data_IF_294653909375
#
_entry.id   IF_294653909375
#
_cell.length_a   1.000
_cell.length_b   1.000
_cell.length_c   1.000
_cell.angle_alpha   90.00
_cell.angle_beta   90.00
_cell.angle_gamma   90.00
#
_symmetry.space_group_name_H-M   'P 1'
#
loop_
_entity.id
_entity.type
_entity.pdbx_description
1 polymer ?
#
# COMPACT_ATOMS: atom_id res chain seq x y z
N UNK A 1 8.95 -27.78 -4.81
CA UNK A 1 9.47 -27.91 -6.12
C UNK A 1 10.95 -26.64 -5.83
N UNK A 2 12.08 -27.90 -6.41
CA UNK A 2 13.05 -26.38 -6.66
C UNK A 2 13.33 -26.23 -8.16
N UNK A 3 13.28 -24.67 -8.34
CA UNK A 3 13.29 -24.13 -9.40
C UNK A 3 14.51 -23.11 -9.16
N UNK A 4 14.59 -22.17 -10.62
CA UNK A 4 15.31 -21.13 -11.13
C UNK A 4 14.63 -19.78 -9.83
N UNK A 5 15.38 -18.95 -9.99
CA UNK A 5 14.76 -17.18 -9.69
C UNK A 5 13.82 -17.05 -11.01
N UNK A 6 13.95 -17.08 -12.09
CA UNK A 6 13.41 -16.99 -13.06
C UNK A 6 11.67 -17.67 -13.24
N UNK A 7 11.63 -18.55 -12.91
CA UNK A 7 10.86 -20.04 -12.51
C UNK A 7 9.94 -19.55 -11.87
N UNK A 8 10.59 -18.87 -10.75
CA UNK A 8 9.88 -18.39 -9.49
C UNK A 8 9.58 -16.94 -9.49
N UNK A 9 9.74 -16.09 -10.20
CA UNK A 9 8.92 -14.80 -10.58
C UNK A 9 8.36 -14.99 -11.73
N UNK A 10 7.93 -15.91 -12.40
CA UNK A 10 7.00 -16.33 -13.22
C UNK A 10 6.03 -16.65 -12.48
N UNK A 11 6.06 -17.39 -11.48
CA UNK A 11 5.10 -18.16 -10.54
C UNK A 11 4.31 -17.20 -9.64
N UNK A 12 5.04 -16.20 -9.14
CA UNK A 12 4.86 -15.26 -8.36
C UNK A 12 4.43 -13.93 -8.94
N UNK A 13 4.51 -13.95 -10.70
CA UNK A 13 4.00 -13.16 -11.06
C UNK A 13 4.94 -11.56 -10.82
N UNK A 14 6.38 -12.03 -10.47
CA UNK A 14 6.98 -10.51 -9.70
C UNK A 14 8.20 -10.86 -10.82
N UNK A 15 8.67 -9.59 -10.48
CA UNK A 15 10.68 -9.48 -11.48
C UNK A 15 11.48 -10.44 -11.11
N UNK A 16 12.21 -10.90 -11.44
CA UNK A 16 13.78 -11.36 -11.05
C UNK A 16 14.09 -10.84 -9.94
N UNK A 17 14.66 -9.51 -10.38
CA UNK A 17 15.49 -9.00 -9.20
C UNK A 17 14.13 -8.87 -7.67
N UNK A 18 12.96 -8.81 -7.86
CA UNK A 18 12.07 -8.59 -6.31
C UNK A 18 12.42 -10.35 -5.58
N UNK A 19 12.42 -11.29 -6.28
CA UNK A 19 12.63 -12.56 -5.48
C UNK A 19 14.32 -12.64 -5.58
N UNK A 20 15.00 -12.41 -5.70
CA UNK A 20 16.89 -11.86 -5.23
C UNK A 20 16.42 -10.36 -3.86
N UNK A 21 15.68 -9.79 -3.79
CA UNK A 21 15.73 -8.78 -2.90
C UNK A 21 15.12 -10.16 -1.84
N UNK A 22 14.17 -10.93 -1.77
CA UNK A 22 13.51 -11.47 -0.66
C UNK A 22 14.28 -12.53 -0.29
N UNK A 23 15.44 -13.17 -1.40
CA UNK A 23 16.55 -13.85 -0.53
C UNK A 23 17.88 -13.26 0.25
N UNK A 24 18.20 -11.93 -0.50
CA UNK A 24 19.12 -11.04 0.50
C UNK A 24 17.96 -10.70 1.86
N UNK A 25 16.95 -10.75 2.01
CA UNK A 25 15.93 -10.47 3.21
C UNK A 25 15.40 -11.53 4.14
N UNK A 26 16.33 -12.87 3.63
CA UNK A 26 16.14 -14.20 4.72
C UNK A 26 15.05 -15.03 4.18
N UNK A 27 14.89 -14.94 2.43
CA UNK A 27 14.01 -16.07 2.41
C UNK A 27 14.75 -17.48 1.46
N UNK A 28 13.48 -18.62 1.95
CA UNK A 28 14.49 -19.65 1.91
C UNK A 28 14.70 -19.98 0.54
N UNK A 29 16.43 -20.09 0.76
CA UNK A 29 16.77 -20.39 -0.80
C UNK A 29 17.76 -21.65 -0.70
N UNK A 30 17.53 -22.99 -1.61
CA UNK A 30 18.54 -24.15 -1.45
C UNK A 30 19.80 -23.61 -2.14
N UNK A 31 20.07 -22.69 -3.10
CA UNK A 31 21.08 -22.41 -3.06
C UNK A 31 21.65 -20.71 -3.22
N UNK A 32 22.65 -20.28 -3.02
CA UNK A 32 22.60 -18.81 -3.04
C UNK A 32 23.34 -18.88 -4.66
N UNK A 33 23.20 -18.18 -5.32
CA UNK A 33 23.89 -17.93 -6.95
C UNK A 33 24.67 -17.54 -7.01
N UNK A 34 26.15 -17.84 -7.99
CA UNK A 34 27.29 -17.91 -8.13
C UNK A 34 27.64 -16.87 -8.82
N UNK A 35 28.60 -15.46 -8.92
CA UNK A 35 28.75 -14.60 -10.70
C UNK A 35 28.76 -15.21 -11.97
N UNK A 36 28.84 -17.08 -11.70
CA UNK A 36 29.16 -17.72 -12.83
C UNK A 36 27.94 -17.95 -13.92
N UNK A 37 27.80 -17.93 -15.18
CA UNK A 37 27.18 -18.11 -15.85
C UNK A 37 26.42 -19.76 -16.04
N UNK A 38 25.24 -19.86 -15.49
CA UNK A 38 24.61 -21.20 -15.23
C UNK A 38 24.78 -21.41 -13.70
N UNK A 39 24.83 -20.61 -12.86
CA UNK A 39 25.23 -20.87 -11.11
C UNK A 39 23.87 -19.31 -10.95
N UNK A 40 22.77 -20.26 -11.00
CA UNK A 40 21.57 -18.66 -10.64
C UNK A 40 21.19 -19.40 -9.49
N UNK A 41 20.51 -18.29 -8.41
CA UNK A 41 20.22 -18.93 -7.31
C UNK A 41 18.67 -20.05 -7.37
N UNK A 42 18.80 -21.17 -6.75
CA UNK A 42 17.84 -22.03 -6.84
C UNK A 42 16.85 -21.72 -5.23
N UNK A 43 15.53 -21.42 -5.92
CA UNK A 43 14.83 -22.21 -4.52
C UNK A 43 13.90 -22.48 -4.77
N UNK A 44 13.04 -23.22 -3.39
CA UNK A 44 12.24 -24.30 -2.87
C UNK A 44 10.98 -23.45 -2.98
N UNK A 45 9.80 -23.43 -4.26
CA UNK A 45 8.75 -22.63 -4.24
C UNK A 45 7.51 -22.74 -3.24
N UNK A 46 7.41 -24.06 -2.68
CA UNK A 46 6.62 -24.20 -1.21
C UNK A 46 7.31 -23.73 -0.27
N UNK A 47 8.22 -23.48 0.00
CA UNK A 47 8.97 -22.89 1.76
C UNK A 47 9.11 -20.96 1.22
N UNK A 48 9.42 -20.73 -0.41
CA UNK A 48 9.14 -19.68 -0.41
C UNK A 48 7.79 -18.78 -0.40
N UNK A 49 6.42 -19.89 -0.78
CA UNK A 49 5.09 -19.35 -0.77
C UNK A 49 5.00 -19.14 0.63
N UNK A 50 5.88 -20.46 1.77
CA UNK A 50 5.62 -20.29 3.17
C UNK A 50 5.47 -19.09 3.66
N UNK A 51 7.21 -18.57 3.36
CA UNK A 51 7.96 -17.50 3.89
C UNK A 51 6.89 -15.76 3.29
N UNK A 52 6.70 -16.20 1.88
CA UNK A 52 6.18 -14.96 1.24
C UNK A 52 4.65 -14.47 2.84
N UNK A 53 4.13 -15.93 2.60
CA UNK A 53 2.79 -15.65 3.17
C UNK A 53 2.90 -15.18 4.66
N UNK A 54 3.62 -15.81 5.25
CA UNK A 54 3.95 -15.48 6.90
C UNK A 54 4.77 -14.07 6.94
N UNK A 55 5.58 -13.33 5.94
CA UNK A 55 6.33 -12.23 6.43
C UNK A 55 5.37 -11.56 5.74
N UNK A 56 4.66 -11.34 4.70
CA UNK A 56 3.85 -10.34 4.26
C UNK A 56 2.41 -10.56 5.17
N UNK A 57 2.03 -11.48 5.84
CA UNK A 57 0.79 -11.60 6.24
C UNK A 57 -0.42 -11.31 5.80
N UNK A 58 0.20 -11.71 4.70
CA UNK A 58 -1.43 -12.51 3.45
C UNK A 58 -2.25 -13.35 4.86
N UNK A 59 -2.99 -12.38 5.25
CA UNK A 59 -4.33 -13.65 6.01
C UNK A 59 -4.99 -14.40 4.80
N UNK A 60 -5.45 -15.59 5.59
CA UNK A 60 -5.79 -16.34 4.88
C UNK A 60 -7.30 -15.43 4.04
N UNK A 61 -6.91 -15.31 3.05
CA UNK A 61 -7.71 -14.20 2.53
C UNK A 61 -9.65 -15.10 2.56
N UNK A 62 -10.05 -14.91 3.93
CA UNK A 62 -11.68 -15.05 3.43
C UNK A 62 -11.73 -14.45 2.95
N UNK A 63 -12.50 -14.89 1.76
CA UNK A 63 -12.87 -13.52 0.15
C UNK A 63 -13.95 -13.07 0.82
N UNK A 64 -13.37 -11.93 1.21
CA UNK A 64 -13.79 -10.38 0.75
C UNK A 64 -12.67 -10.06 -0.34
N UNK A 65 -13.49 -9.45 -1.51
CA UNK A 65 -13.12 -9.10 -2.65
C UNK A 65 -12.50 -7.88 -2.51
N UNK A 66 -11.22 -7.88 -3.45
CA UNK A 66 -10.52 -7.06 -3.47
C UNK A 66 -10.84 -5.15 -3.20
N UNK A 67 -12.19 -5.07 -3.63
CA UNK A 67 -13.14 -4.24 -3.84
C UNK A 67 -13.58 -4.05 -2.39
N UNK A 68 -14.67 -4.99 -1.54
CA UNK A 68 -14.72 -4.65 -0.18
C UNK A 68 -13.29 -4.21 0.84
N UNK A 69 -12.47 -4.96 0.58
CA UNK A 69 -11.65 -4.54 1.47
C UNK A 69 -10.98 -3.16 1.37
N UNK A 70 -10.78 -2.67 0.51
CA UNK A 70 -10.49 -0.97 0.04
C UNK A 70 -12.11 -0.21 0.35
N UNK A 71 -13.43 -0.94 0.41
CA UNK A 71 -14.47 0.22 0.98
C UNK A 71 -14.32 0.50 2.26
N UNK A 72 -13.82 -0.83 3.08
CA UNK A 72 -13.78 -0.82 4.54
C UNK A 72 -12.12 0.03 4.84
N UNK A 73 -11.61 -0.16 4.05
CA UNK A 73 -10.22 1.02 4.02
C UNK A 73 -10.67 2.57 4.50
N UNK A 74 -10.90 2.57 3.21
CA UNK A 74 -11.86 4.03 2.86
C UNK A 74 -12.54 4.35 4.22
N UNK A 75 -13.92 3.52 5.00
CA UNK A 75 -14.70 3.92 5.91
C UNK A 75 -13.70 4.13 7.26
N UNK A 76 -12.64 3.83 7.03
CA UNK A 76 -11.16 3.58 8.52
C UNK A 76 -10.95 4.85 8.74
N UNK A 77 -10.38 5.44 7.20
CA UNK A 77 -9.42 6.15 6.79
C UNK A 77 -10.55 7.64 7.32
N UNK A 78 -11.72 7.89 6.65
CA UNK A 78 -13.17 8.80 6.96
C UNK A 78 -13.34 8.62 8.83
N UNK A 79 -13.47 7.56 9.39
CA UNK A 79 -13.59 7.58 10.98
C UNK A 79 -12.72 8.45 11.70
N UNK A 80 -11.28 7.37 11.23
CA UNK A 80 -9.92 8.65 11.70
C UNK A 80 -9.95 10.02 11.65
N UNK A 81 -10.09 10.54 10.58
CA UNK A 81 -10.55 11.71 10.08
C UNK A 81 -11.38 12.79 11.19
N UNK A 82 -12.71 12.18 11.47
CA UNK A 82 -13.48 12.51 12.36
C UNK A 82 -13.65 12.04 13.68
N UNK A 83 -12.90 11.23 13.90
CA UNK A 83 -12.80 10.65 15.08
C UNK A 83 -12.13 11.76 16.22
N UNK A 84 -13.23 11.77 17.44
CA UNK A 84 -12.94 12.63 18.38
C UNK A 84 -12.21 11.73 19.32
N UNK A 85 -10.84 11.87 19.83
CA UNK A 85 -10.00 10.53 20.45
C UNK A 85 -10.02 11.54 21.74
N UNK A 86 -10.34 12.92 22.05
CA UNK A 86 -9.97 13.71 23.18
C UNK A 86 -11.56 13.84 23.98
N UNK A 87 -12.22 13.85 23.51
CA UNK A 87 -13.49 13.69 24.28
C UNK A 87 -13.83 15.15 24.47
N UNK A 88 -12.96 16.17 23.58
CA UNK A 88 -13.38 17.84 23.17
C UNK A 88 -13.83 18.06 22.28
N UNK A 89 -14.84 16.99 21.41
CA UNK A 89 -14.99 17.16 20.01
C UNK A 89 -13.90 17.41 19.06
N UNK A 90 -12.92 17.43 19.48
CA UNK A 90 -11.97 17.75 18.58
C UNK A 90 -11.11 16.54 17.82
N UNK A 91 -10.95 16.57 16.60
CA UNK A 91 -10.20 15.09 15.67
C UNK A 91 -8.70 15.07 16.52
N UNK A 92 -8.83 13.65 16.09
CA UNK A 92 -7.04 13.77 16.93
C UNK A 92 -5.66 14.70 15.92
N UNK A 93 -5.73 14.76 14.71
CA UNK A 93 -5.05 15.16 13.66
C UNK A 93 -5.16 16.80 14.31
N UNK A 94 -6.15 17.20 14.57
CA UNK A 94 -5.90 18.96 15.15
C UNK A 94 -5.36 18.94 16.53
N UNK A 95 -5.61 18.04 16.99
CA UNK A 95 -4.38 17.81 18.44
C UNK A 95 -2.95 17.97 18.18
N UNK A 96 -2.68 17.26 17.31
CA UNK A 96 -1.42 17.34 17.18
C UNK A 96 -0.62 18.64 15.96
N UNK A 97 -1.49 19.59 15.86
CA UNK A 97 -1.37 20.70 15.09
C UNK A 97 -1.69 20.58 13.39
N UNK A 98 -2.24 19.53 13.11
CA UNK A 98 -2.52 19.58 11.44
C UNK A 98 -3.83 19.77 11.29
N UNK A 99 -3.34 20.59 10.13
CA UNK A 99 -4.68 21.51 9.88
C UNK A 99 -5.63 20.48 8.94
N UNK A 100 -7.16 20.38 8.79
CA UNK A 100 -7.93 19.66 7.97
C UNK A 100 -7.65 19.17 6.59
N UNK A 101 -6.96 20.31 5.54
CA UNK A 101 -6.10 20.29 4.74
C UNK A 101 -5.46 19.10 4.73
N UNK A 102 -4.56 19.65 5.79
CA UNK A 102 -3.29 18.38 5.18
C UNK A 102 -3.80 17.27 6.15
N UNK A 103 -4.51 16.77 6.92
CA UNK A 103 -5.15 15.74 7.82
C UNK A 103 -5.56 14.63 6.17
N UNK A 104 -6.76 15.32 6.17
CA UNK A 104 -7.38 14.81 5.07
C UNK A 104 -6.16 14.15 3.57
N UNK A 105 -5.50 15.05 3.08
CA UNK A 105 -4.13 14.84 2.26
C UNK A 105 -3.76 13.90 2.84
N UNK A 106 -3.52 13.67 3.86
CA UNK A 106 -2.52 12.71 4.12
C UNK A 106 -3.36 11.10 4.05
N UNK A 107 -4.30 10.96 4.15
CA UNK A 107 -5.17 10.19 4.75
C UNK A 107 -5.56 9.64 3.01
N UNK A 108 -6.30 10.58 2.19
CA UNK A 108 -6.36 9.93 0.75
C UNK A 108 -4.87 9.95 0.39
N UNK A 109 -3.47 10.06 0.26
CA UNK A 109 -2.23 9.90 0.07
C UNK A 109 -2.08 8.02 0.75
N UNK A 110 -2.45 7.71 1.83
CA UNK A 110 -2.42 6.40 2.20
C UNK A 110 -3.25 5.38 1.44
N UNK A 111 -4.60 5.79 0.94
CA UNK A 111 -5.53 5.17 0.22
C UNK A 111 -4.69 5.07 -1.22
N UNK A 112 -3.95 6.00 -1.84
CA UNK A 112 -4.03 5.86 -2.87
C UNK A 112 -2.36 4.94 -2.82
N UNK A 113 -1.72 4.77 -1.78
CA UNK A 113 -0.39 3.84 -1.99
C UNK A 113 -0.88 2.65 -1.18
N UNK A 114 -1.54 2.27 -0.56
CA UNK A 114 -2.48 0.80 -0.61
C UNK A 114 -2.93 0.65 -1.84
N UNK A 115 -3.79 1.31 -2.74
CA UNK A 115 -4.34 1.09 -3.89
C UNK A 115 -3.13 0.83 -5.04
N UNK A 116 -2.25 1.22 -4.87
CA UNK A 116 -0.92 1.24 -5.76
C UNK A 116 -0.56 -0.13 -5.31
N UNK A 117 -0.19 -0.17 -4.08
CA UNK A 117 0.69 -1.95 -3.41
C UNK A 117 -0.46 -2.67 -3.97
N UNK A 118 -1.80 -2.57 -4.40
CA UNK A 118 -2.53 -3.66 -3.93
C UNK A 118 -2.53 -4.22 -5.66
N UNK A 119 -2.83 -3.14 -6.30
CA UNK A 119 -3.41 -3.23 -7.73
C UNK A 119 -2.09 -2.49 -9.02
N UNK A 120 -1.04 -2.45 -8.45
CA UNK A 120 -0.42 -1.48 -9.60
C UNK A 120 -0.66 -0.57 -10.30
N UNK A 121 -1.83 0.54 -10.09
CA UNK A 121 -2.05 1.11 -10.53
C UNK A 121 -2.55 2.27 -9.34
N UNK A 122 -2.47 3.29 -9.30
CA UNK A 122 -3.25 4.44 -8.67
C UNK A 122 -4.23 4.21 -8.87
N UNK A 123 -5.49 4.86 -8.12
CA UNK A 123 -7.02 5.11 -8.34
C UNK A 123 -6.92 6.48 -9.06
N UNK A 124 -8.31 6.51 -9.74
CA UNK A 124 -8.54 7.45 -10.62
C UNK A 124 -9.12 8.66 -9.48
N UNK A 125 -9.53 9.81 -9.59
CA UNK A 125 -10.46 10.37 -7.87
C UNK A 125 -11.90 10.40 -8.34
N UNK A 126 -12.35 10.31 -10.01
CA UNK A 126 -13.62 9.63 -10.29
C UNK A 126 -14.34 8.36 -9.55
N UNK A 127 -12.93 7.20 -9.40
CA UNK A 127 -13.20 5.85 -8.61
C UNK A 127 -12.92 5.93 -7.00
N UNK A 128 -12.54 6.97 -6.29
CA UNK A 128 -12.73 6.66 -5.10
C UNK A 128 -13.77 6.99 -4.34
N UNK A 129 -13.88 5.96 -3.13
CA UNK A 129 -15.17 5.84 -2.52
C UNK A 129 -15.35 7.29 -1.82
N UNK A 130 -16.78 7.25 -1.86
CA UNK A 130 -17.78 8.87 -1.60
C UNK A 130 -16.83 9.60 -0.64
N UNK A 131 -16.63 8.88 0.65
CA UNK A 131 -15.95 9.62 1.70
C UNK A 131 -14.78 10.13 1.67
N UNK A 132 -13.97 9.27 0.60
CA UNK A 132 -12.40 9.52 0.78
C UNK A 132 -12.44 10.58 -0.49
N UNK A 133 -13.53 10.87 -1.06
CA UNK A 133 -13.76 11.81 -2.18
C UNK A 133 -14.21 13.72 -1.63
N UNK A 134 -14.56 12.70 -0.89
CA UNK A 134 -14.61 14.04 0.61
C UNK A 134 -13.09 14.62 1.07
N UNK A 135 -12.92 13.39 1.33
CA UNK A 135 -11.59 14.38 1.88
C UNK A 135 -10.39 14.55 0.98
N UNK A 136 -10.42 14.28 -0.31
CA UNK A 136 -10.18 14.90 -1.32
C UNK A 136 -10.22 15.73 -1.05
N UNK A 137 -11.69 16.51 -1.52
CA UNK A 137 -11.93 17.72 -2.13
C UNK A 137 -11.54 18.83 -0.46
N UNK A 138 -11.70 18.30 0.66
CA UNK A 138 -11.01 19.00 1.58
C UNK A 138 -9.70 19.51 1.52
N UNK A 139 -8.65 18.58 1.08
CA UNK A 139 -7.40 18.41 0.87
C UNK A 139 -7.04 19.33 -0.50
N UNK A 140 -8.08 19.65 -1.93
CA UNK A 140 -8.21 20.30 -2.25
C UNK A 140 -8.28 22.02 -2.31
N UNK A 141 -9.74 21.78 -1.37
CA UNK A 141 -9.91 23.53 -0.89
C UNK A 141 -8.51 24.37 -0.81
N UNK A 142 -7.86 24.39 0.05
CA UNK A 142 -6.57 24.92 0.46
C UNK A 142 -5.30 25.04 -0.64
N UNK A 143 -5.28 24.09 -1.31
CA UNK A 143 -4.36 23.69 -2.45
C UNK A 143 -4.55 25.04 -3.57
N UNK A 144 -5.55 25.28 -3.83
CA UNK A 144 -6.32 26.48 -4.79
C UNK A 144 -6.49 27.58 -4.25
N UNK A 145 -6.49 27.67 -2.89
CA UNK A 145 -6.43 29.27 -2.00
C UNK A 145 -5.39 30.29 -2.32
N UNK A 146 -4.07 29.47 -2.32
CA UNK A 146 -2.78 29.83 -2.72
C UNK A 146 -2.21 29.99 -3.92
N UNK A 147 -3.02 30.46 -5.00
CA UNK A 147 -3.08 29.89 -6.34
C UNK A 147 -3.76 31.43 -6.72
N UNK A 148 -3.91 32.70 -5.81
CA UNK A 148 -4.72 34.06 -6.42
C UNK A 148 -3.48 34.72 -6.21
N UNK A 149 -2.82 35.26 -6.94
CA UNK A 149 -1.67 35.94 -6.72
C UNK A 149 -2.17 37.36 -6.58
N UNK A 150 -1.77 37.46 -5.28
CA UNK A 150 -2.34 38.94 -4.74
C UNK A 150 -1.95 40.29 -5.12
N UNK A 151 -2.68 40.59 -6.62
CA UNK A 151 -2.91 42.20 -7.39
C UNK A 151 -3.21 43.03 -6.37
N UNK A 152 -2.65 43.50 -5.39
CA UNK A 152 -2.78 44.84 -4.98
C UNK A 152 -1.72 45.67 -4.43
#
# INVERSE_FOLDING_TARGET
MIVTVEEAARHFRRSPSAIRRWIASGAPCERVGQSRKGHGAMVDLERLEQWYARKYQLPSLEKRSAKEHFEQLAAWLVDAFKRDSSGLGIPIHQLLGIGQDKGAAFLVMIYAYAHLRQFECRPEVRDLPAGLLTLYRIACIDAHADKVPSQF
#
